data_IF_453755656654
#
_entry.id   IF_453755656654
#
_cell.length_a   1.000
_cell.length_b   1.000
_cell.length_c   1.000
_cell.angle_alpha   90.00
_cell.angle_beta   90.00
_cell.angle_gamma   90.00
#
_symmetry.space_group_name_H-M   'P 1'
#
loop_
_entity.id
_entity.type
_entity.pdbx_description
1 polymer ?
#
# COMPACT_ATOMS: atom_id res chain seq x y z
N UNK A 1 29.60 1.73 35.89
CA UNK A 1 29.12 1.68 34.43
C UNK A 1 27.47 2.04 33.74
N UNK A 2 26.90 3.05 33.46
CA UNK A 2 25.63 3.20 33.07
C UNK A 2 25.83 2.32 31.94
N UNK A 3 25.09 1.07 31.98
CA UNK A 3 24.52 0.71 30.88
C UNK A 3 23.46 1.51 29.91
N UNK A 4 24.12 2.07 28.94
CA UNK A 4 23.21 3.02 28.33
C UNK A 4 22.41 1.68 27.21
N UNK A 5 21.75 1.69 27.68
CA UNK A 5 20.37 0.71 26.32
C UNK A 5 20.07 1.92 25.67
N UNK A 6 20.75 1.78 24.39
CA UNK A 6 20.51 2.19 23.24
C UNK A 6 18.69 2.23 23.07
N UNK A 7 17.67 3.24 23.51
CA UNK A 7 16.25 3.61 23.22
C UNK A 7 16.20 2.60 21.55
N UNK A 8 16.13 1.54 21.77
CA UNK A 8 15.64 0.61 20.61
C UNK A 8 14.39 1.27 19.87
N UNK A 9 15.22 2.22 18.81
CA UNK A 9 13.62 2.81 17.91
C UNK A 9 13.65 1.52 16.86
N UNK A 10 12.11 0.95 16.34
CA UNK A 10 11.74 0.61 15.81
C UNK A 10 12.85 1.08 14.00
N UNK A 11 13.11 0.66 13.13
CA UNK A 11 13.75 0.58 12.07
C UNK A 11 12.75 1.32 10.82
N UNK A 12 13.58 1.89 10.54
CA UNK A 12 12.99 2.81 8.84
C UNK A 12 12.95 1.81 8.00
N UNK A 13 12.07 1.22 7.21
CA UNK A 13 12.52 0.50 5.44
C UNK A 13 13.32 0.88 5.15
N UNK A 14 13.66 2.04 5.06
CA UNK A 14 15.38 2.60 4.22
C UNK A 14 16.51 2.03 5.26
N UNK A 15 16.16 1.52 6.33
CA UNK A 15 17.40 1.09 7.39
C UNK A 15 17.93 -0.07 7.40
N UNK A 16 16.16 -0.75 7.63
CA UNK A 16 15.88 -2.34 7.40
C UNK A 16 16.53 -3.00 5.73
N UNK A 17 16.57 -1.92 4.88
CA UNK A 17 16.72 -2.35 3.37
C UNK A 17 17.66 -1.95 3.03
N UNK A 18 19.27 -1.70 3.37
CA UNK A 18 20.05 -0.95 2.70
C UNK A 18 20.24 -0.93 1.41
N UNK A 19 19.85 -2.07 0.58
CA UNK A 19 19.65 -2.08 -1.07
C UNK A 19 18.76 -1.51 -1.59
N UNK A 20 18.14 -1.09 -1.17
CA UNK A 20 17.48 0.28 -1.64
C UNK A 20 17.62 1.20 -2.36
N UNK A 21 18.79 1.83 -1.56
CA UNK A 21 19.67 3.06 -1.99
C UNK A 21 18.82 4.16 -1.26
N UNK A 22 18.06 4.56 -0.57
CA UNK A 22 16.65 5.21 -0.39
C UNK A 22 16.12 5.42 -1.77
N UNK A 23 15.82 4.11 -2.62
CA UNK A 23 14.48 4.58 -3.53
C UNK A 23 13.35 3.61 -3.25
N UNK A 24 12.28 4.06 -2.46
CA UNK A 24 11.26 3.03 -2.03
C UNK A 24 10.67 2.74 -3.32
N UNK A 25 10.73 3.03 -4.15
CA UNK A 25 9.58 2.08 -5.37
C UNK A 25 10.15 0.67 -5.45
N UNK A 26 11.50 0.64 -5.08
CA UNK A 26 12.09 -0.68 -5.22
C UNK A 26 11.75 -1.57 -4.12
N UNK A 27 10.77 -1.42 -3.22
CA UNK A 27 9.96 -2.15 -2.06
C UNK A 27 9.23 -2.96 -2.02
N UNK A 28 9.39 -4.27 -2.47
CA UNK A 28 8.48 -5.50 -2.98
C UNK A 28 7.76 -5.66 -1.63
N UNK A 29 6.17 -6.09 -2.02
CA UNK A 29 5.03 -6.45 -0.86
C UNK A 29 4.59 -7.51 -1.33
N UNK A 30 4.10 -8.31 -0.44
CA UNK A 30 3.51 -9.06 -0.38
C UNK A 30 1.82 -8.68 0.40
N UNK A 31 0.71 -8.98 -1.05
CA UNK A 31 -0.69 -8.19 -0.70
C UNK A 31 -1.97 -9.31 0.14
N UNK A 32 -2.47 -8.88 1.20
CA UNK A 32 -3.14 -9.80 2.04
C UNK A 32 -2.79 -11.21 2.27
N UNK A 33 -1.53 -11.29 2.79
CA UNK A 33 -1.12 -12.09 3.51
C UNK A 33 -2.06 -12.68 4.74
N UNK A 34 -2.98 -13.43 3.90
CA UNK A 34 -3.67 -13.77 5.42
C UNK A 34 -3.80 -15.14 5.87
N UNK A 35 -2.84 -15.81 4.94
CA UNK A 35 -3.23 -17.60 5.44
C UNK A 35 -1.60 -17.75 5.33
N UNK A 36 -1.33 -19.16 6.15
CA UNK A 36 0.18 -19.36 5.99
C UNK A 36 1.05 -20.12 4.66
N UNK A 37 -0.23 -20.30 4.03
CA UNK A 37 0.29 -20.14 2.51
C UNK A 37 0.99 -19.35 1.73
N UNK A 38 0.36 -18.12 1.54
CA UNK A 38 0.49 -16.69 1.57
C UNK A 38 2.20 -16.35 2.31
N UNK A 39 1.63 -16.66 3.45
CA UNK A 39 3.06 -16.24 4.32
C UNK A 39 4.13 -16.78 4.18
N UNK A 40 4.32 -18.05 3.63
CA UNK A 40 5.48 -19.23 3.38
C UNK A 40 6.35 -18.61 1.78
N UNK A 41 5.02 -18.47 1.10
CA UNK A 41 5.68 -18.09 -0.36
C UNK A 41 6.03 -16.73 -0.18
N UNK A 42 5.46 -15.74 0.54
CA UNK A 42 6.42 -14.44 0.54
C UNK A 42 7.65 -14.37 1.47
N UNK A 43 8.23 -15.16 2.01
CA UNK A 43 9.07 -15.15 2.57
C UNK A 43 10.39 -16.10 1.43
N UNK A 44 9.83 -17.45 1.10
CA UNK A 44 10.13 -17.90 -0.23
C UNK A 44 10.87 -16.75 -1.60
N UNK A 45 9.84 -15.73 -1.72
CA UNK A 45 10.40 -15.16 -2.85
C UNK A 45 11.07 -13.74 -2.08
N UNK A 46 11.29 -13.50 -1.09
CA UNK A 46 12.35 -12.65 -0.46
C UNK A 46 11.77 -11.18 -0.50
N UNK A 47 9.93 -11.28 -0.75
CA UNK A 47 9.43 -9.76 -0.62
C UNK A 47 9.67 -9.12 1.01
N UNK A 48 9.79 -7.88 0.62
CA UNK A 48 9.82 -6.67 2.04
C UNK A 48 8.94 -6.68 2.69
N UNK A 49 8.29 -6.67 2.38
CA UNK A 49 7.15 -5.70 3.75
C UNK A 49 5.84 -7.25 3.15
N UNK A 50 5.39 -7.35 4.20
CA UNK A 50 3.84 -8.25 4.12
C UNK A 50 3.12 -7.61 4.85
N UNK A 51 1.91 -7.36 3.88
CA UNK A 51 0.82 -6.18 4.28
C UNK A 51 -0.28 -7.69 4.42
N UNK A 52 -1.25 -7.40 5.43
CA UNK A 52 -2.14 -8.59 6.13
C UNK A 52 -3.43 -7.41 6.69
N UNK A 53 -4.91 -8.43 6.37
CA UNK A 53 -5.88 -7.80 7.02
C UNK A 53 -5.76 -8.78 8.68
N UNK A 54 -6.50 -7.43 9.55
CA UNK A 54 -6.64 -7.31 11.20
C UNK A 54 -8.03 -7.72 11.09
N UNK A 55 -9.13 -8.76 11.79
CA UNK A 55 -10.56 -8.77 11.95
C UNK A 55 -10.35 -9.30 13.34
N UNK A 56 -11.43 -9.07 14.34
CA UNK A 56 -11.91 -10.21 15.30
C UNK A 56 -12.65 -11.55 14.73
N UNK A 57 -11.93 -12.51 15.18
CA UNK A 57 -12.21 -13.52 14.74
C UNK A 57 -12.25 -14.76 15.55
N UNK A 58 -12.53 -15.79 14.65
CA UNK A 58 -11.63 -17.15 15.84
C UNK A 58 -10.90 -17.83 14.79
N UNK A 59 -9.64 -18.59 15.27
CA UNK A 59 -8.67 -19.39 15.26
C UNK A 59 -9.40 -20.68 14.59
N UNK A 60 -9.32 -21.36 13.57
CA UNK A 60 -9.73 -22.15 13.33
C UNK A 60 -9.78 -23.42 14.34
N UNK A 61 -10.46 -23.88 15.01
CA UNK A 61 -10.82 -24.99 16.35
C UNK A 61 -10.63 -24.50 17.37
N UNK A 62 -10.51 -23.03 17.65
CA UNK A 62 -11.11 -22.10 18.80
C UNK A 62 -12.34 -21.94 18.94
N UNK A 63 -12.77 -21.07 19.87
CA UNK A 63 -13.92 -20.13 19.80
C UNK A 63 -13.88 -19.20 20.80
N UNK A 64 -12.47 -18.74 21.09
CA UNK A 64 -12.34 -17.49 21.37
C UNK A 64 -11.85 -16.82 20.50
N UNK A 65 -12.53 -15.08 20.43
CA UNK A 65 -12.65 -14.12 19.66
C UNK A 65 -11.24 -13.36 20.24
N UNK A 66 -10.39 -13.58 19.00
CA UNK A 66 -9.24 -13.02 19.00
C UNK A 66 -9.04 -11.89 17.91
N UNK A 67 -7.88 -11.32 17.48
CA UNK A 67 -7.15 -10.87 16.84
C UNK A 67 -6.90 -12.01 15.79
N UNK A 68 -7.35 -12.02 14.11
CA UNK A 68 -6.82 -13.08 12.97
C UNK A 68 -6.37 -12.22 11.85
N UNK A 69 -5.58 -13.22 11.05
CA UNK A 69 -5.03 -12.51 9.61
C UNK A 69 -6.71 -13.18 8.55
N UNK A 70 -7.22 -12.15 8.01
CA UNK A 70 -8.13 -12.29 7.67
C UNK A 70 -9.16 -10.89 6.93
N UNK A 71 -9.29 -11.45 5.41
CA UNK A 71 -9.92 -10.15 5.12
C UNK A 71 -11.62 -10.43 5.15
N UNK A 72 -12.63 -9.68 5.38
CA UNK A 72 -14.03 -9.36 5.65
C UNK A 72 -14.49 -9.81 4.29
N UNK A 73 -15.65 -10.54 4.20
CA UNK A 73 -16.41 -11.37 5.39
C UNK A 73 -16.10 -12.26 6.31
N UNK A 74 -14.64 -12.88 6.06
CA UNK A 74 -13.98 -13.82 6.98
C UNK A 74 -13.90 -13.63 8.79
N UNK A 75 -14.28 -14.29 9.19
CA UNK A 75 -14.24 -14.00 10.67
C UNK A 75 -13.64 -15.33 11.25
N UNK A 76 -12.90 -16.30 10.44
CA UNK A 76 -12.12 -17.26 10.80
C UNK A 76 -11.25 -17.45 10.06
N UNK A 77 -10.23 -17.65 10.76
CA UNK A 77 -8.65 -18.33 10.35
C UNK A 77 -7.72 -19.27 10.92
N UNK A 78 -6.85 -19.47 10.03
CA UNK A 78 -6.14 -20.96 10.26
C UNK A 78 -4.81 -20.39 11.06
N UNK A 79 -4.46 -18.68 11.10
CA UNK A 79 -3.32 -18.03 11.16
C UNK A 79 -4.20 -16.76 12.70
N UNK A 80 -3.54 -16.36 13.73
CA UNK A 80 -4.04 -15.49 14.44
C UNK A 80 -2.93 -14.47 14.58
N UNK A 81 -3.35 -13.20 14.35
CA UNK A 81 -2.25 -12.53 14.94
C UNK A 81 -1.16 -12.24 15.66
N UNK A 82 -1.28 -13.50 16.49
CA UNK A 82 -0.34 -13.92 17.23
C UNK A 82 0.94 -14.75 16.60
N UNK A 83 0.43 -15.78 16.03
CA UNK A 83 0.92 -16.48 15.18
C UNK A 83 1.80 -16.17 14.01
N UNK A 84 1.26 -14.91 13.38
CA UNK A 84 1.50 -14.20 12.30
C UNK A 84 2.94 -13.37 12.70
N UNK A 85 2.68 -12.55 14.16
CA UNK A 85 3.96 -11.86 14.70
C UNK A 85 5.15 -13.11 14.91
N UNK A 86 4.58 -13.66 15.37
CA UNK A 86 5.54 -14.77 16.01
C UNK A 86 6.39 -15.54 14.69
N UNK A 87 5.90 -15.53 13.70
CA UNK A 87 6.54 -15.92 12.71
C UNK A 87 7.45 -15.43 11.94
N UNK A 88 6.59 -14.26 11.48
CA UNK A 88 7.55 -12.68 11.34
C UNK A 88 8.65 -12.35 12.20
N UNK A 89 8.63 -12.49 13.60
CA UNK A 89 9.91 -12.30 14.12
C UNK A 89 10.83 -13.63 14.23
N UNK A 90 10.41 -14.69 13.92
CA UNK A 90 11.44 -15.60 13.89
C UNK A 90 12.14 -15.84 12.30
N UNK A 91 11.59 -15.51 11.08
CA UNK A 91 11.65 -14.74 10.09
C UNK A 91 12.63 -14.27 9.95
N UNK A 92 12.39 -12.49 10.58
CA UNK A 92 13.24 -11.80 10.88
C UNK A 92 13.69 -11.20 9.15
N UNK A 93 12.94 -10.79 8.47
CA UNK A 93 13.50 -10.57 6.89
C UNK A 93 12.10 -9.74 6.30
N UNK A 94 11.67 -9.49 6.91
CA UNK A 94 10.32 -8.71 6.26
C UNK A 94 10.12 -7.44 6.86
N UNK A 95 9.63 -6.63 6.90
CA UNK A 95 8.38 -5.87 7.37
C UNK A 95 7.35 -5.95 7.74
N UNK A 96 6.02 -5.64 8.41
CA UNK A 96 5.02 -6.11 8.55
C UNK A 96 3.93 -4.46 8.32
N UNK A 97 3.19 -4.93 7.56
CA UNK A 97 1.77 -3.76 7.64
C UNK A 97 0.18 -4.28 8.16
N UNK A 98 0.03 -4.30 9.03
CA UNK A 98 -1.27 -4.51 9.59
C UNK A 98 -2.30 -3.58 9.28
N UNK A 99 -3.12 -4.05 8.67
CA UNK A 99 -4.48 -3.05 8.00
C UNK A 99 -6.03 -3.63 8.91
N UNK A 100 -6.13 -2.76 9.97
CA UNK A 100 -6.81 -2.87 10.26
C UNK A 100 -8.82 -2.71 10.41
N UNK A 101 -9.47 -3.69 10.03
CA UNK A 101 -10.43 -3.58 9.19
C UNK A 101 -11.72 -2.74 9.97
N UNK A 102 -11.74 -2.99 11.13
CA UNK A 102 -12.77 -2.89 12.44
C UNK A 102 -11.98 -1.88 13.64
N UNK A 103 -12.50 -0.88 14.54
CA UNK A 103 -12.03 -0.23 15.55
C UNK A 103 -11.83 -1.42 16.56
N UNK A 104 -12.65 -2.30 16.64
CA UNK A 104 -13.16 -3.13 17.71
C UNK A 104 -11.82 -3.72 17.90
N UNK A 105 -11.01 -4.49 16.41
CA UNK A 105 -9.72 -5.39 16.64
C UNK A 105 -8.47 -4.74 17.60
N UNK A 106 -8.57 -3.24 17.20
CA UNK A 106 -7.10 -2.44 17.32
C UNK A 106 -6.64 -2.49 18.78
N UNK A 107 -7.18 -2.57 19.66
CA UNK A 107 -6.84 -2.51 21.17
C UNK A 107 -6.17 -3.87 21.45
N UNK A 108 -6.83 -5.00 20.96
CA UNK A 108 -6.74 -6.43 21.68
C UNK A 108 -5.17 -6.46 20.24
N UNK A 109 -5.02 -6.34 19.24
CA UNK A 109 -3.90 -6.29 18.45
C UNK A 109 -2.80 -5.55 19.16
N UNK A 110 -2.66 -4.01 19.45
CA UNK A 110 -1.93 -3.48 19.82
C UNK A 110 -1.66 -3.77 21.10
N UNK A 111 -2.12 -4.98 22.27
CA UNK A 111 -1.72 -5.49 23.23
C UNK A 111 -0.98 -6.83 22.82
N UNK A 112 -1.01 -7.69 21.84
CA UNK A 112 -0.37 -8.51 21.32
C UNK A 112 0.75 -7.64 20.76
N UNK A 113 0.87 -6.44 20.01
CA UNK A 113 2.27 -5.82 19.49
C UNK A 113 3.50 -5.57 20.75
N UNK A 114 1.92 -4.85 21.96
CA UNK A 114 3.28 -4.50 23.22
C UNK A 114 4.29 -5.29 23.73
N UNK A 115 3.53 -7.12 23.82
CA UNK A 115 3.93 -8.31 24.38
C UNK A 115 5.09 -8.90 23.52
N UNK A 116 5.10 -8.71 22.37
CA UNK A 116 6.05 -8.77 21.50
C UNK A 116 7.07 -7.57 20.98
N UNK A 117 7.28 -6.59 21.96
CA UNK A 117 7.93 -5.11 21.30
C UNK A 117 9.26 -5.53 21.02
N UNK A 118 10.00 -6.09 22.04
CA UNK A 118 11.33 -5.77 22.37
C UNK A 118 11.82 -6.98 20.98
N UNK A 119 11.05 -7.67 20.45
CA UNK A 119 11.12 -8.80 19.47
C UNK A 119 11.01 -8.21 18.22
N UNK A 120 10.26 -6.95 17.93
CA UNK A 120 9.96 -6.21 16.68
C UNK A 120 11.48 -5.35 16.26
N UNK A 121 12.68 -6.06 15.99
CA UNK A 121 13.47 -5.49 15.20
C UNK A 121 13.30 -5.11 13.91
N UNK A 122 12.33 -5.00 13.33
CA UNK A 122 11.73 -4.65 11.91
C UNK A 122 10.95 -3.53 11.59
N UNK A 123 10.47 -2.79 10.71
CA UNK A 123 9.59 -2.25 10.26
C UNK A 123 7.68 -2.48 10.33
N UNK A 124 7.26 -1.77 11.75
CA UNK A 124 5.85 -2.10 12.13
C UNK A 124 4.92 -1.09 11.42
N UNK A 125 4.05 -1.16 10.76
CA UNK A 125 3.29 -0.15 9.78
C UNK A 125 1.71 -0.47 10.38
N UNK A 126 0.65 0.57 11.06
CA UNK A 126 -0.44 0.65 11.16
C UNK A 126 -1.25 1.05 10.30
N UNK A 127 -2.27 0.31 9.64
CA UNK A 127 -2.77 0.99 8.51
C UNK A 127 -4.61 0.64 9.24
N UNK A 128 -5.06 1.57 8.31
CA UNK A 128 -6.63 1.34 8.58
C UNK A 128 -7.23 2.31 7.38
N UNK A 129 -8.37 2.34 6.93
CA UNK A 129 -9.07 3.21 5.94
C UNK A 129 -9.78 4.07 7.26
N UNK A 130 -9.37 5.23 7.19
CA UNK A 130 -10.55 6.33 8.83
C UNK A 130 -10.98 7.15 7.93
N UNK A 131 -10.96 7.41 6.96
CA UNK A 131 -12.25 8.75 6.30
C UNK A 131 -12.95 8.46 4.69
N UNK A 132 -13.92 8.89 4.38
CA UNK A 132 -14.11 8.31 3.35
C UNK A 132 -13.62 8.81 2.23
N UNK A 133 -13.27 7.92 1.56
CA UNK A 133 -12.50 8.31 0.01
C UNK A 133 -13.40 8.74 -0.98
N UNK A 134 -12.46 9.46 -2.63
CA UNK A 134 -13.61 9.34 -3.86
C UNK A 134 -14.65 8.03 -3.69
N UNK A 135 -15.16 8.71 -4.82
CA UNK A 135 -16.25 7.47 -5.41
C UNK A 135 -17.25 6.89 -4.48
N UNK A 136 -17.65 7.78 -3.14
CA UNK A 136 -18.68 7.39 -2.68
C UNK A 136 -19.20 6.33 -1.99
N UNK A 137 -17.78 5.46 -1.40
CA UNK A 137 -17.98 4.51 -0.63
C UNK A 137 -18.78 4.36 0.19
N UNK A 138 -20.24 3.43 0.07
CA UNK A 138 -21.13 3.70 1.78
C UNK A 138 -20.74 2.85 2.65
N UNK A 139 -19.45 1.92 2.63
CA UNK A 139 -19.01 1.75 3.58
C UNK A 139 -18.16 2.31 4.65
N UNK A 140 -18.23 2.22 5.91
CA UNK A 140 -18.08 3.21 6.87
C UNK A 140 -16.27 2.84 6.99
N UNK A 141 -15.64 4.08 7.28
CA UNK A 141 -14.35 3.88 7.80
C UNK A 141 -14.19 3.54 9.27
N UNK A 142 -13.65 2.55 9.69
CA UNK A 142 -12.86 2.84 10.92
C UNK A 142 -12.76 4.29 11.58
N UNK A 143 -13.12 4.74 12.68
CA UNK A 143 -13.20 6.10 13.20
C UNK A 143 -12.14 6.45 13.53
N UNK A 144 -11.27 7.23 12.88
CA UNK A 144 -10.49 8.17 12.86
C UNK A 144 -9.52 8.47 14.04
N UNK A 145 -10.69 9.31 14.83
CA UNK A 145 -9.63 9.38 16.45
C UNK A 145 -9.39 8.57 17.31
N UNK A 146 -10.25 7.28 17.10
CA UNK A 146 -9.57 6.26 18.08
C UNK A 146 -8.63 5.58 17.36
N UNK A 147 -8.46 5.89 16.13
CA UNK A 147 -7.25 4.74 15.34
C UNK A 147 -6.43 5.62 15.68
N UNK A 148 -6.12 7.44 15.95
CA UNK A 148 -4.98 7.74 15.64
C UNK A 148 -4.18 7.92 16.85
N UNK A 149 -5.78 8.11 17.70
CA UNK A 149 -5.00 8.56 19.42
C UNK A 149 -4.66 7.16 19.99
N UNK A 150 -5.27 5.87 20.03
CA UNK A 150 -4.91 5.09 20.15
C UNK A 150 -3.44 4.61 19.69
N UNK A 151 -3.33 4.40 18.24
CA UNK A 151 -2.05 4.43 17.94
C UNK A 151 -0.81 4.93 18.39
N UNK A 152 -0.97 6.69 18.41
CA UNK A 152 -0.01 7.54 19.20
C UNK A 152 -0.27 6.98 20.64
N UNK A 153 -0.94 6.31 21.17
CA UNK A 153 -0.16 6.06 22.93
C UNK A 153 0.09 4.91 23.11
N UNK A 154 -0.28 4.11 22.50
CA UNK A 154 -0.11 2.57 22.66
C UNK A 154 1.13 2.26 21.99
N UNK A 155 1.35 2.55 20.45
CA UNK A 155 2.74 1.97 19.62
C UNK A 155 3.09 3.24 18.74
N UNK A 156 4.08 4.12 19.44
CA UNK A 156 4.41 5.07 19.09
C UNK A 156 5.23 5.56 18.13
N UNK A 157 6.35 4.07 17.55
CA UNK A 157 6.99 3.68 17.27
C UNK A 157 6.72 3.39 15.43
N UNK A 158 5.75 2.51 15.88
CA UNK A 158 5.18 2.49 14.13
C UNK A 158 5.03 3.90 12.80
N UNK A 159 4.91 3.03 12.17
CA UNK A 159 4.48 4.34 11.19
C UNK A 159 3.43 3.86 10.87
N UNK A 160 2.81 5.37 10.50
CA UNK A 160 0.80 5.29 10.15
C UNK A 160 0.99 4.90 8.62
N UNK A 161 -0.35 4.41 8.53
CA UNK A 161 -0.43 4.38 7.45
C UNK A 161 -2.58 4.74 7.19
N UNK A 162 -2.83 5.84 7.40
CA UNK A 162 -4.22 5.98 7.67
C UNK A 162 -4.58 6.48 5.95
N UNK A 163 -5.49 5.25 5.55
CA UNK A 163 -6.34 5.65 4.22
C UNK A 163 -7.85 5.95 4.01
N UNK A 164 -8.07 5.96 2.61
CA UNK A 164 -9.46 6.26 2.72
C UNK A 164 -10.41 5.08 2.11
N UNK A 165 -11.24 5.24 2.49
CA UNK A 165 -12.45 3.89 2.46
C UNK A 165 -12.55 4.31 1.03
N UNK A 166 -12.11 3.67 -0.09
CA UNK A 166 -12.76 4.07 -1.30
C UNK A 166 -13.46 2.45 -1.46
N UNK A 167 -14.41 2.58 -2.54
CA UNK A 167 -15.82 1.74 -2.64
C UNK A 167 -14.64 0.63 -3.67
N UNK A 168 -15.03 -1.00 -3.28
CA UNK A 168 -14.48 -1.90 -3.95
C UNK A 168 -15.86 -2.71 -4.48
N UNK A 169 -15.42 -3.59 -5.80
CA UNK A 169 -16.19 -4.44 -6.35
C UNK A 169 -16.68 -3.37 -7.88
N UNK A 170 -17.63 -4.28 -7.96
CA UNK A 170 -18.42 -4.33 -9.29
C UNK A 170 -19.25 -2.53 -9.46
N UNK A 171 -19.78 -2.01 -10.42
CA UNK A 171 -18.74 -1.56 -11.53
C UNK A 171 -17.46 -1.28 -10.55
N UNK A 172 -16.19 -1.55 -11.38
CA UNK A 172 -15.04 -1.05 -10.89
C UNK A 172 -14.76 -0.06 -11.61
N UNK A 173 -13.27 0.74 -10.03
CA UNK A 173 -13.08 2.22 -9.75
C UNK A 173 -12.45 2.71 -11.32
N UNK A 174 -13.49 3.14 -12.39
CA UNK A 174 -12.59 3.96 -13.79
C UNK A 174 -12.71 5.41 -13.70
N UNK A 175 -12.87 5.74 -12.86
CA UNK A 175 -12.86 7.14 -12.88
C UNK A 175 -13.01 7.72 -11.36
N UNK A 176 -12.49 9.37 -10.69
CA UNK A 176 -12.82 9.81 -9.74
C UNK A 176 -11.31 10.27 -9.60
N UNK A 177 -10.99 10.56 -8.33
CA UNK A 177 -9.76 11.23 -7.70
C UNK A 177 -9.86 11.88 -6.54
N UNK A 178 -7.98 11.98 -5.97
CA UNK A 178 -8.56 12.85 -4.74
C UNK A 178 -8.31 14.20 -4.81
N UNK A 179 -10.12 15.02 -4.29
CA UNK A 179 -10.49 16.00 -4.38
C UNK A 179 -9.25 17.02 -2.98
N UNK A 180 -9.26 17.98 -3.31
CA UNK A 180 -8.59 18.87 -2.50
C UNK A 180 -9.44 18.72 -0.59
N UNK A 181 -10.30 18.16 -0.68
CA UNK A 181 -11.29 17.96 0.62
C UNK A 181 -10.53 17.19 1.27
N UNK A 182 -10.44 15.92 0.58
CA UNK A 182 -9.93 14.72 1.32
C UNK A 182 -8.45 15.08 1.61
N UNK A 183 -7.80 16.08 0.89
CA UNK A 183 -6.36 16.62 1.67
C UNK A 183 -6.33 16.93 2.73
N UNK A 184 -7.35 18.09 2.69
CA UNK A 184 -7.63 18.69 4.10
C UNK A 184 -7.70 17.76 4.92
N UNK A 185 -9.35 17.17 5.31
CA UNK A 185 -9.78 15.87 5.82
C UNK A 185 -8.46 15.52 6.84
N UNK A 186 -7.47 14.86 5.98
CA UNK A 186 -6.73 13.64 6.72
C UNK A 186 -5.84 14.94 7.31
N UNK A 187 -5.08 15.83 6.72
CA UNK A 187 -4.33 16.55 7.23
C UNK A 187 -5.08 17.20 8.77
N UNK A 188 -5.74 17.22 8.90
CA UNK A 188 -6.96 18.09 10.11
C UNK A 188 -6.77 16.98 11.25
N UNK A 189 -7.24 15.75 10.61
CA UNK A 189 -7.22 14.08 11.33
C UNK A 189 -6.02 14.08 12.05
N UNK A 190 -4.88 14.23 11.58
CA UNK A 190 -3.56 13.64 12.12
C UNK A 190 -3.47 15.00 12.47
N UNK A 191 -3.64 16.35 12.37
CA UNK A 191 -2.95 17.65 13.57
C UNK A 191 -3.98 17.59 14.74
N UNK A 192 -5.46 17.58 14.71
CA UNK A 192 -6.05 17.47 15.87
C UNK A 192 -5.93 16.45 16.82
N UNK A 193 -5.12 14.92 16.39
CA UNK A 193 -4.74 14.12 17.13
C UNK A 193 -3.24 14.06 17.60
N UNK A 194 -2.06 15.17 16.88
CA UNK A 194 -0.77 15.24 17.55
C UNK A 194 -0.45 14.49 17.11
N UNK A 195 -0.44 14.03 15.84
CA UNK A 195 0.36 12.86 14.87
C UNK A 195 1.95 13.53 14.78
N UNK A 196 2.60 13.21 14.98
CA UNK A 196 4.20 12.95 14.85
C UNK A 196 5.07 12.07 14.57
N UNK A 197 4.47 10.85 14.51
CA UNK A 197 5.01 9.62 13.80
C UNK A 197 5.15 9.59 12.34
N UNK A 198 6.02 8.79 11.30
CA UNK A 198 5.94 8.42 10.12
C UNK A 198 4.57 8.25 9.59
N UNK A 199 4.35 8.72 8.77
CA UNK A 199 3.33 8.23 7.76
C UNK A 199 3.26 8.19 6.50
N UNK A 200 2.91 6.72 5.82
CA UNK A 200 2.32 6.93 4.70
C UNK A 200 1.16 6.26 4.28
N UNK A 201 0.48 7.19 3.08
CA UNK A 201 -0.60 7.74 2.78
C UNK A 201 -1.13 6.57 1.94
N UNK A 202 -2.06 5.33 1.98
CA UNK A 202 -2.10 4.21 1.18
C UNK A 202 -3.67 4.69 -0.09
N UNK A 203 -3.35 5.12 -1.34
CA UNK A 203 -3.53 5.80 -2.20
C UNK A 203 -3.55 4.95 -3.32
N UNK A 204 -5.39 4.98 -3.62
CA UNK A 204 -5.38 3.79 -4.92
C UNK A 204 -4.86 4.26 -6.43
N UNK A 205 -4.18 3.52 -6.92
CA UNK A 205 -3.13 3.69 -8.57
C UNK A 205 -4.27 4.38 -9.51
N UNK A 206 -5.53 3.93 -9.68
CA UNK A 206 -6.53 4.60 -10.52
C UNK A 206 -6.56 6.15 -10.45
N UNK A 207 -7.06 6.55 -8.81
CA UNK A 207 -7.02 7.95 -8.43
C UNK A 207 -5.73 8.28 -8.29
N UNK A 208 -4.49 7.81 -7.80
CA UNK A 208 -4.05 8.62 -7.93
C UNK A 208 -3.00 9.17 -9.03
N UNK A 209 -3.68 8.24 -10.19
CA UNK A 209 -2.91 8.90 -11.63
C UNK A 209 -4.01 9.78 -11.93
N UNK A 210 -4.81 10.26 -11.14
CA UNK A 210 -5.83 11.74 -11.39
C UNK A 210 -5.76 12.54 -10.36
N UNK A 211 -4.73 12.58 -9.39
CA UNK A 211 -4.44 13.22 -8.56
C UNK A 211 -3.54 14.36 -8.41
N UNK A 212 -2.66 14.11 -9.40
CA UNK A 212 -0.92 14.91 -9.73
C UNK A 212 -1.00 16.46 -9.00
N UNK A 213 -2.31 17.42 -8.96
CA UNK A 213 -2.47 18.36 -8.40
C UNK A 213 -2.46 18.84 -6.89
N UNK A 214 -3.28 17.20 -6.13
CA UNK A 214 -3.80 17.52 -4.95
C UNK A 214 -2.39 16.60 -4.23
N UNK A 215 -2.35 15.48 -4.37
CA UNK A 215 -1.58 14.45 -3.88
C UNK A 215 0.00 14.84 -3.43
N UNK A 216 0.64 15.67 -4.23
CA UNK A 216 2.07 16.56 -3.79
C UNK A 216 1.63 17.21 -2.62
N UNK A 217 0.65 17.79 -2.04
CA UNK A 217 0.35 18.57 -1.12
C UNK A 217 0.27 17.93 0.38
N UNK A 218 -0.44 17.09 0.30
CA UNK A 218 -0.66 15.81 1.12
C UNK A 218 0.95 15.80 1.75
N UNK A 219 1.67 15.53 1.09
CA UNK A 219 3.01 15.00 1.49
C UNK A 219 3.75 16.32 2.48
N UNK A 220 3.10 17.85 2.04
CA UNK A 220 3.45 18.97 2.58
C UNK A 220 2.78 19.04 4.20
N UNK A 221 3.36 18.27 4.97
CA UNK A 221 3.15 18.36 6.83
C UNK A 221 4.23 18.90 7.80
N UNK A 222 3.71 19.90 8.22
CA UNK A 222 5.01 21.08 9.31
C UNK A 222 5.47 20.16 10.58
N UNK A 223 4.55 19.13 10.80
CA UNK A 223 4.91 18.58 12.25
C UNK A 223 5.33 16.58 11.92
N UNK A 224 5.43 16.30 10.88
CA UNK A 224 5.56 15.29 10.70
C UNK A 224 6.48 14.92 9.91
N UNK A 225 8.08 14.58 9.90
CA UNK A 225 9.04 14.59 8.94
C UNK A 225 9.53 13.92 7.90
N UNK A 226 8.87 12.48 8.10
CA UNK A 226 8.73 11.25 7.46
C UNK A 226 7.05 11.44 6.77
N UNK A 227 6.69 11.88 5.31
CA UNK A 227 5.45 11.19 4.98
C UNK A 227 6.16 11.11 3.45
N UNK A 228 5.25 9.96 3.22
CA UNK A 228 5.27 9.21 1.85
C UNK A 228 3.99 8.49 1.08
N UNK A 229 3.50 8.23 -0.01
CA UNK A 229 2.76 7.53 -0.73
C UNK A 229 3.01 6.16 -0.63
N UNK A 230 1.62 5.38 -0.80
CA UNK A 230 1.97 3.82 -0.62
C UNK A 230 0.98 3.84 -2.14
N UNK A 231 1.52 3.38 -3.38
CA UNK A 231 0.36 3.17 -4.26
C UNK A 231 -0.11 2.11 -4.38
N UNK A 232 -1.12 1.45 -4.22
CA UNK A 232 -1.98 0.51 -3.99
C UNK A 232 -2.92 0.06 -4.98
N UNK A 233 -3.14 -1.14 -5.65
CA UNK A 233 -3.69 -2.14 -6.50
C UNK A 233 -3.95 -3.71 -6.28
N UNK A 234 -5.08 -4.22 -6.00
CA UNK A 234 -5.22 -5.37 -5.97
C UNK A 234 -5.05 -6.64 -7.02
N UNK A 235 -5.95 -5.58 -8.14
CA UNK A 235 -6.37 -6.39 -9.10
C UNK A 235 -5.70 -5.73 -10.81
N UNK A 236 -5.62 -6.17 -11.75
CA UNK A 236 -4.74 -5.49 -12.85
C UNK A 236 -6.22 -4.90 -13.53
N UNK A 237 -6.41 -3.84 -13.25
CA UNK A 237 -7.07 -2.67 -14.23
C UNK A 237 -6.59 -1.47 -15.12
N UNK A 238 -7.21 -0.92 -15.86
CA UNK A 238 -6.77 -0.55 -17.01
C UNK A 238 -6.76 1.17 -16.52
N UNK A 239 -5.03 1.62 -16.07
CA UNK A 239 -4.59 2.63 -15.32
C UNK A 239 -3.72 3.70 -16.70
N UNK A 240 -3.70 5.09 -16.23
CA UNK A 240 -3.15 5.74 -17.25
C UNK A 240 -1.64 5.87 -16.48
N UNK A 241 -0.74 4.79 -16.76
CA UNK A 241 0.73 5.04 -16.60
C UNK A 241 1.65 6.01 -16.52
N UNK A 242 1.02 6.55 -17.63
CA UNK A 242 1.29 8.28 -17.97
C UNK A 242 1.60 8.93 -16.98
N UNK A 243 0.31 9.12 -16.18
CA UNK A 243 -0.11 10.14 -15.04
C UNK A 243 0.42 9.80 -13.69
N UNK A 244 0.55 8.37 -13.87
CA UNK A 244 1.10 7.56 -12.54
C UNK A 244 2.96 8.03 -12.68
N UNK A 245 3.49 7.62 -13.38
CA UNK A 245 4.71 7.95 -13.80
C UNK A 245 5.19 9.71 -13.05
N UNK A 246 4.35 10.46 -13.94
CA UNK A 246 4.45 12.15 -13.64
C UNK A 246 4.28 12.27 -12.03
N UNK A 247 3.55 11.30 -11.50
CA UNK A 247 3.06 11.25 -10.25
C UNK A 247 4.31 11.02 -9.05
N UNK A 248 4.98 9.96 -9.23
CA UNK A 248 6.13 9.22 -8.95
C UNK A 248 7.20 10.66 -9.16
N UNK A 249 7.40 10.78 -10.32
CA UNK A 249 8.68 11.90 -10.33
C UNK A 249 8.44 13.17 -9.75
N UNK A 250 6.82 13.57 -9.44
CA UNK A 250 7.15 15.06 -8.84
C UNK A 250 7.35 14.56 -7.21
N UNK A 251 6.69 13.34 -6.75
CA UNK A 251 6.76 13.15 -5.36
C UNK A 251 7.87 12.96 -4.99
N UNK A 252 8.82 11.95 -5.79
CA UNK A 252 10.12 11.36 -5.74
C UNK A 252 10.45 10.28 -5.00
N UNK A 253 11.11 9.22 -6.17
CA UNK A 253 11.09 7.78 -5.74
C UNK A 253 11.41 7.78 -3.98
N UNK A 254 12.16 8.48 -3.40
CA UNK A 254 12.42 8.32 -2.03
C UNK A 254 11.44 8.61 -0.83
N UNK A 255 9.69 8.81 -1.44
CA UNK A 255 8.48 9.15 -0.95
C UNK A 255 7.41 8.55 -1.59
N UNK A 256 7.84 7.07 -2.35
CA UNK A 256 6.87 6.74 -2.93
C UNK A 256 7.17 5.22 -2.68
N UNK A 257 6.23 4.58 -2.37
CA UNK A 257 6.29 2.68 -1.92
C UNK A 257 5.32 2.24 -3.22
N UNK A 258 5.33 1.32 -3.87
CA UNK A 258 4.52 0.47 -4.71
C UNK A 258 4.35 -0.69 -4.63
N UNK A 259 2.84 -0.72 -4.16
CA UNK A 259 2.39 -1.60 -3.96
C UNK A 259 1.29 -2.11 -5.31
N UNK A 260 2.08 -2.57 -6.15
CA UNK A 260 1.43 -3.21 -7.40
C UNK A 260 1.57 -4.17 -7.74
N UNK A 261 0.41 -4.96 -8.67
CA UNK A 261 0.87 -5.95 -9.85
C UNK A 261 1.98 -5.45 -10.76
N UNK A 262 2.67 -7.06 -11.13
CA UNK A 262 4.30 -7.19 -12.00
C UNK A 262 3.82 -6.80 -12.93
N UNK A 263 2.53 -6.58 -13.81
CA UNK A 263 1.99 -6.19 -14.74
C UNK A 263 2.09 -4.67 -15.10
N UNK A 264 2.16 -4.18 -13.47
CA UNK A 264 1.77 -2.46 -13.36
C UNK A 264 3.55 -2.45 -13.59
N UNK A 265 3.74 -2.73 -12.53
CA UNK A 265 5.50 -2.51 -12.26
C UNK A 265 6.14 -2.45 -13.73
N UNK A 266 5.97 -3.74 -14.53
CA UNK A 266 6.47 -4.14 -16.04
C UNK A 266 6.28 -2.84 -17.02
N UNK A 267 5.37 -2.12 -16.96
CA UNK A 267 4.54 -0.99 -17.34
C UNK A 267 6.08 0.45 -17.24
N UNK A 268 5.45 0.41 -15.51
CA UNK A 268 6.50 1.88 -15.12
C UNK A 268 7.94 1.55 -15.49
N UNK A 269 8.33 0.65 -15.85
CA UNK A 269 9.75 0.33 -16.20
C UNK A 269 10.09 0.47 -17.28
N UNK A 270 8.98 0.18 -18.62
CA UNK A 270 9.35 -0.15 -20.02
C UNK A 270 9.40 1.18 -20.72
N UNK A 271 8.73 1.80 -20.40
CA UNK A 271 8.14 3.26 -20.75
C UNK A 271 9.90 4.61 -20.76
N UNK A 272 10.74 3.98 -21.54
CA UNK A 272 11.58 4.82 -21.35
C UNK A 272 11.70 5.21 -23.34
N UNK A 273 11.02 5.98 -23.53
CA UNK A 273 11.03 7.13 -25.31
C UNK A 273 10.88 5.58 -26.28
N UNK A 274 9.64 5.42 -26.56
CA UNK A 274 9.23 4.81 -28.21
C UNK A 274 9.15 6.18 -28.79
N UNK A 275 10.18 7.44 -29.26
CA UNK A 275 9.94 8.07 -30.25
C UNK A 275 9.35 7.00 -31.35
N UNK A 276 8.43 7.17 -32.08
CA UNK A 276 7.71 6.35 -33.84
C UNK A 276 9.17 6.93 -34.26
N UNK A 277 9.71 6.36 -35.24
CA UNK A 277 10.52 7.37 -36.32
C UNK A 277 8.93 7.70 -37.36
N UNK A 278 8.67 8.90 -37.52
CA UNK A 278 7.66 9.00 -38.69
C UNK A 278 8.35 8.73 -40.18
N UNK A 279 7.71 7.65 -40.78
CA UNK A 279 7.95 7.29 -41.92
C UNK A 279 7.37 8.05 -43.03
N UNK A 280 8.37 9.09 -43.45
CA UNK A 280 7.63 9.51 -44.37
C UNK A 280 7.98 8.98 -45.92
N UNK A 281 6.42 8.79 -45.80
CA UNK A 281 5.42 7.92 -47.62
C UNK A 281 6.57 8.44 -48.31
N UNK A 282 7.55 8.17 -49.40
CA UNK A 282 8.06 8.52 -50.84
C UNK A 282 7.16 7.94 -51.76
N UNK A 283 6.62 9.02 -52.08
CA UNK A 283 5.96 8.30 -54.16
C UNK A 283 6.83 7.79 -54.43
N UNK A 284 6.82 6.53 -55.18
CA UNK A 284 7.19 5.69 -56.18
C UNK A 284 6.16 5.31 -57.09
N UNK A 285 6.05 5.66 -58.13
CA UNK A 285 5.18 5.64 -59.31
C UNK A 285 5.77 4.12 -59.93
N UNK A 286 5.05 2.75 -60.07
CA UNK A 286 5.80 2.20 -61.08
C UNK A 286 4.47 1.14 -61.78
N UNK A 287 4.64 1.70 -62.96
CA UNK A 287 3.72 0.93 -64.09
C UNK A 287 4.32 -0.11 -64.53
N UNK A 288 3.04 -1.36 -64.61
CA UNK A 288 3.43 -2.32 -65.60
C UNK A 288 2.30 -3.73 -65.61
N UNK A 289 0.81 -3.55 -66.65
CA UNK A 289 0.39 -4.03 -67.55
C UNK A 289 -0.09 -5.86 -67.03
N UNK A 290 -1.40 -5.80 -67.38
CA UNK A 290 -2.70 -6.75 -67.69
C UNK A 290 -2.05 -7.93 -68.12
N UNK A 291 -2.81 -8.94 -67.51
CA UNK A 291 -2.94 -10.31 -68.46
C UNK A 291 -4.83 -10.55 -67.40
N UNK A 292 -5.33 -10.82 -68.32
CA UNK A 292 -6.69 -11.16 -68.65
C UNK A 292 -6.79 -12.37 -68.15
N UNK A 293 -7.46 -13.39 -67.53
CA UNK A 293 -8.18 -14.78 -67.95
C UNK A 293 -9.55 -14.98 -67.18
N UNK A 294 -11.13 -15.25 -68.12
CA UNK A 294 -12.17 -15.55 -67.25
C UNK A 294 -12.26 -16.88 -66.64
N UNK A 295 -12.86 -17.50 -65.85
CA UNK A 295 -13.98 -18.05 -65.86
C UNK A 295 -14.68 -18.07 -64.64
N UNK A 296 -16.06 -18.33 -64.94
CA UNK A 296 -17.46 -18.95 -64.38
C UNK A 296 -17.17 -20.12 -63.47
N UNK A 297 -17.46 -20.21 -62.74
CA UNK A 297 -18.96 -20.08 -61.71
C UNK A 297 -19.42 -20.19 -60.09
#
# INVERSE_FOLDING_TARGET
MMNTEASRTMPDVREYFPDIKGDLTKVTWAHAVNNKELFKKALADKLMMLEADVVLGNKIGSTEEIPIMAHPPSTTSEMSLEDFLSNAIIANSCGVKLDFKSIEVLEPSLKILQNHKDNLTFPVWLNADILSGPVNSTALPVDADKFLSICARDFPLATLSPGWKVRYGAPNITSGRYEPEHITSMKEALARNNIIQPVTFPVQAILAAQSIDTLPDLLNMSRINDTTLTIWLSEVEAINITQLKKLIDIVGKNRVYLDLPESIMDQLSSSTSRVAPTTSMGLVLGVVLVAAASYFF
#
